data_IF_708758051328
#
_entry.id   IF_708758051328
#
_cell.length_a   1.000
_cell.length_b   1.000
_cell.length_c   1.000
_cell.angle_alpha   90.00
_cell.angle_beta   90.00
_cell.angle_gamma   90.00
#
_symmetry.space_group_name_H-M   'P 1'
#
loop_
_entity.id
_entity.type
_entity.pdbx_description
1 polymer ?
#
# COMPACT_ATOMS: atom_id res chain seq x y z
N UNK A 1 11.72 29.81 27.62
CA UNK A 1 12.52 28.33 27.29
C UNK A 1 11.28 28.36 26.43
N UNK A 2 11.41 27.92 25.05
CA UNK A 2 10.57 27.01 24.19
C UNK A 2 11.72 27.56 22.54
N UNK A 3 12.33 26.82 22.49
CA UNK A 3 13.15 26.51 21.07
C UNK A 3 12.11 25.94 20.31
N UNK A 4 11.16 26.08 19.73
CA UNK A 4 10.38 25.52 18.21
C UNK A 4 11.32 24.53 17.50
N UNK A 5 11.11 23.20 18.48
CA UNK A 5 11.96 21.92 17.31
C UNK A 5 12.03 22.43 15.73
N UNK A 6 12.77 22.63 14.87
CA UNK A 6 13.25 23.16 13.57
C UNK A 6 12.11 21.73 12.98
N UNK A 7 11.74 21.90 11.55
CA UNK A 7 10.72 21.50 10.63
C UNK A 7 11.55 20.36 10.55
N UNK A 8 13.00 19.80 10.27
CA UNK A 8 13.49 18.74 10.17
C UNK A 8 13.60 17.91 11.44
N UNK A 9 13.64 18.42 12.37
CA UNK A 9 13.50 17.53 13.61
C UNK A 9 12.30 17.29 14.36
N UNK A 10 11.28 17.68 13.90
CA UNK A 10 10.06 17.18 13.62
C UNK A 10 9.51 15.99 12.95
N UNK A 11 10.03 15.66 11.81
CA UNK A 11 10.14 15.04 10.50
C UNK A 11 10.69 13.86 11.08
N UNK A 12 11.95 14.04 11.44
CA UNK A 12 12.33 13.04 11.86
C UNK A 12 12.06 12.19 13.25
N UNK A 13 11.23 12.88 14.56
CA UNK A 13 10.61 12.53 15.66
C UNK A 13 9.52 11.64 14.88
N UNK A 14 8.61 12.17 13.80
CA UNK A 14 7.46 11.42 13.41
C UNK A 14 7.93 9.96 12.85
N UNK A 15 8.77 10.30 11.88
CA UNK A 15 9.38 8.92 11.04
C UNK A 15 10.13 7.79 12.16
N UNK A 16 10.77 8.31 13.08
CA UNK A 16 11.54 7.89 14.27
C UNK A 16 9.89 7.11 14.77
N UNK A 17 9.39 8.21 15.49
CA UNK A 17 8.14 7.45 16.25
C UNK A 17 7.24 6.41 15.99
N UNK A 18 6.90 6.14 14.05
CA UNK A 18 6.36 5.70 13.30
C UNK A 18 7.53 3.78 13.58
N UNK A 19 8.85 4.21 13.55
CA UNK A 19 9.51 2.91 13.20
C UNK A 19 9.69 2.29 14.38
N UNK A 20 9.79 2.92 15.52
CA UNK A 20 9.80 2.72 16.52
C UNK A 20 8.61 1.77 17.52
N UNK A 21 7.45 2.43 16.73
CA UNK A 21 6.24 2.03 17.41
C UNK A 21 5.67 0.46 16.97
N UNK A 22 5.92 0.58 15.41
CA UNK A 22 6.24 -1.00 14.51
C UNK A 22 7.27 -1.75 15.21
N UNK A 23 8.49 -1.49 15.19
CA UNK A 23 9.48 -2.62 16.07
C UNK A 23 8.97 -2.98 17.31
N UNK A 24 8.82 -1.81 17.93
CA UNK A 24 8.75 -2.18 19.27
C UNK A 24 6.58 -3.68 19.40
N UNK A 25 5.86 -3.29 18.70
CA UNK A 25 4.97 -4.28 18.07
C UNK A 25 5.38 -5.40 17.93
N UNK A 26 6.63 -5.76 16.50
CA UNK A 26 6.54 -6.70 15.92
C UNK A 26 7.93 -7.45 17.15
N UNK A 27 8.71 -6.61 18.36
CA UNK A 27 9.48 -7.56 18.92
C UNK A 27 8.67 -8.21 19.94
N UNK A 28 7.32 -7.73 20.56
CA UNK A 28 6.63 -7.91 21.67
C UNK A 28 5.37 -9.35 20.97
N UNK A 29 5.19 -9.27 19.65
CA UNK A 29 4.08 -10.47 19.18
C UNK A 29 5.22 -11.12 18.63
N UNK A 30 6.39 -10.69 17.45
CA UNK A 30 6.70 -12.21 16.66
C UNK A 30 5.66 -12.23 15.62
N UNK A 31 5.26 -11.28 15.89
CA UNK A 31 3.73 -12.09 14.70
C UNK A 31 4.87 -11.51 13.06
N UNK A 32 3.97 -13.14 12.10
CA UNK A 32 4.60 -13.18 10.72
C UNK A 32 3.40 -13.57 10.30
N UNK A 33 2.36 -13.19 9.41
CA UNK A 33 2.11 -13.66 8.80
C UNK A 33 2.57 -15.07 7.73
N UNK A 34 1.30 -16.54 7.82
CA UNK A 34 1.68 -17.12 7.18
C UNK A 34 1.85 -17.30 5.56
N UNK A 35 1.12 -16.32 5.52
CA UNK A 35 1.06 -15.99 3.75
C UNK A 35 2.25 -15.08 3.33
N UNK A 36 2.81 -14.38 4.20
CA UNK A 36 4.16 -13.27 4.04
C UNK A 36 5.60 -14.52 3.58
N UNK A 37 5.35 -15.97 3.98
CA UNK A 37 6.12 -17.00 3.67
C UNK A 37 5.95 -17.45 2.32
N UNK A 38 5.59 -17.60 1.23
CA UNK A 38 5.09 -17.28 0.04
C UNK A 38 5.88 -16.67 -0.67
N UNK A 39 5.57 -15.08 -0.29
CA UNK A 39 6.62 -14.29 -0.65
C UNK A 39 7.85 -14.47 -0.60
N UNK A 40 8.50 -14.88 0.86
CA UNK A 40 9.89 -15.14 1.47
C UNK A 40 10.28 -16.46 0.28
N UNK A 41 9.91 -17.43 -0.11
CA UNK A 41 10.08 -18.37 -0.79
C UNK A 41 10.54 -18.08 -2.61
N UNK A 42 10.02 -17.37 -2.62
CA UNK A 42 9.93 -16.47 -3.82
C UNK A 42 11.56 -15.97 -4.12
N UNK A 43 11.14 -14.91 -2.67
CA UNK A 43 12.68 -13.75 -2.72
C UNK A 43 13.97 -14.82 -2.48
N UNK A 44 13.78 -15.91 -2.05
CA UNK A 44 15.17 -16.99 -1.18
C UNK A 44 15.66 -17.92 -2.85
N UNK A 45 14.57 -18.19 -3.47
CA UNK A 45 14.67 -18.81 -5.04
C UNK A 45 15.44 -18.12 -5.94
N UNK A 46 14.28 -16.73 -6.14
CA UNK A 46 15.15 -16.02 -6.91
C UNK A 46 16.68 -15.03 -6.62
N UNK A 47 17.04 -15.58 -5.58
CA UNK A 47 18.29 -14.63 -4.90
C UNK A 47 19.34 -15.89 -4.71
N UNK A 48 19.28 -17.21 -4.56
CA UNK A 48 19.76 -18.27 -4.88
C UNK A 48 19.66 -18.79 -6.50
N UNK A 49 19.28 -18.05 -7.43
CA UNK A 49 19.49 -18.49 -8.92
C UNK A 49 18.44 -19.77 -9.22
N UNK A 50 17.64 -20.15 -8.77
CA UNK A 50 16.63 -21.00 -8.39
C UNK A 50 15.24 -20.32 -9.85
N UNK A 51 15.13 -19.33 -10.19
CA UNK A 51 14.50 -18.33 -10.59
C UNK A 51 13.46 -18.10 -9.89
N UNK A 52 12.70 -16.82 -10.24
CA UNK A 52 11.18 -16.44 -9.95
C UNK A 52 10.28 -17.93 -9.72
N UNK A 53 10.18 -18.56 -9.02
CA UNK A 53 9.29 -19.64 -8.48
C UNK A 53 9.12 -19.99 -7.28
N UNK A 54 8.28 -20.55 -6.75
CA UNK A 54 8.09 -21.26 -5.51
C UNK A 54 8.55 -22.89 -5.52
N UNK A 55 8.07 -23.49 -6.55
CA UNK A 55 8.94 -25.01 -6.02
C UNK A 55 9.69 -25.02 -7.41
N UNK A 56 10.79 -24.97 -6.96
CA UNK A 56 12.12 -25.43 -7.92
C UNK A 56 11.87 -26.35 -9.26
N UNK A 57 11.71 -26.16 -10.48
CA UNK A 57 11.47 -26.30 -11.65
C UNK A 57 9.80 -25.94 -11.82
N UNK A 58 9.15 -25.41 -10.96
CA UNK A 58 8.02 -24.96 -11.74
C UNK A 58 7.41 -23.60 -12.03
N UNK A 59 7.38 -23.28 -12.97
CA UNK A 59 7.56 -21.97 -13.42
C UNK A 59 5.46 -21.62 -13.32
N UNK A 60 5.34 -21.17 -11.96
CA UNK A 60 3.88 -20.91 -11.75
C UNK A 60 4.09 -19.40 -10.75
N UNK A 61 3.23 -18.39 -11.37
CA UNK A 61 2.89 -17.46 -10.51
C UNK A 61 2.34 -17.27 -9.72
N UNK A 62 3.01 -17.42 -8.57
CA UNK A 62 1.92 -17.61 -6.95
C UNK A 62 1.82 -16.27 -5.88
N UNK A 63 2.74 -15.43 -6.77
CA UNK A 63 2.83 -13.95 -5.36
C UNK A 63 2.25 -12.84 -6.67
N UNK A 64 1.42 -12.51 -6.01
CA UNK A 64 0.54 -11.03 -6.60
C UNK A 64 1.69 -9.80 -6.13
N UNK A 65 2.78 -9.58 -5.65
CA UNK A 65 3.91 -8.77 -5.33
C UNK A 65 5.09 -8.43 -5.90
N UNK A 66 4.99 -8.82 -7.10
CA UNK A 66 6.49 -8.64 -7.71
C UNK A 66 7.69 -7.84 -7.29
N UNK A 67 7.42 -6.82 -7.43
CA UNK A 67 8.47 -5.63 -6.85
C UNK A 67 8.72 -5.58 -5.29
N UNK A 68 8.02 -6.43 -4.29
CA UNK A 68 8.38 -6.72 -2.89
C UNK A 68 9.06 -7.71 -3.15
N UNK A 69 9.03 -8.71 -3.67
CA UNK A 69 9.59 -10.05 -4.03
C UNK A 69 10.81 -9.55 -4.60
N UNK A 70 11.14 -8.66 -5.50
CA UNK A 70 12.69 -8.55 -6.31
C UNK A 70 13.34 -7.40 -5.07
N UNK A 71 12.45 -6.95 -4.19
CA UNK A 71 13.35 -5.93 -3.52
C UNK A 71 14.34 -6.41 -2.22
N UNK A 72 13.33 -7.73 -1.67
CA UNK A 72 13.49 -8.97 -0.85
C UNK A 72 15.04 -9.58 -1.12
N UNK A 73 14.48 -10.59 -2.54
CA UNK A 73 15.26 -10.32 -3.33
C UNK A 73 16.69 -10.22 -3.43
N UNK A 74 17.12 -8.80 -4.01
CA UNK A 74 17.90 -8.19 -4.10
C UNK A 74 18.65 -7.64 -2.63
N UNK A 75 18.32 -7.78 -1.38
CA UNK A 75 18.60 -7.58 0.24
C UNK A 75 19.32 -9.17 0.43
N UNK A 76 18.24 -10.38 -0.22
CA UNK A 76 19.02 -11.23 -0.07
C UNK A 76 20.61 -11.94 -0.67
N UNK A 77 20.19 -11.18 -1.73
CA UNK A 77 21.36 -11.82 -2.70
C UNK A 77 23.05 -10.81 -2.18
N UNK A 78 22.31 -9.60 -1.29
CA UNK A 78 23.42 -8.93 -0.51
C UNK A 78 23.12 -9.28 1.07
N UNK A 79 23.12 -10.96 1.26
CA UNK A 79 23.46 -11.46 2.32
C UNK A 79 22.53 -11.25 3.91
N UNK A 80 21.15 -10.36 3.44
CA UNK A 80 20.14 -9.83 4.62
C UNK A 80 19.34 -11.05 4.53
N UNK A 81 18.88 -11.93 5.57
CA UNK A 81 17.82 -12.96 5.91
C UNK A 81 15.99 -12.11 5.36
N UNK A 82 15.97 -12.86 4.68
CA UNK A 82 14.27 -12.22 3.87
C UNK A 82 13.40 -11.56 5.04
N UNK A 83 13.25 -12.71 6.23
CA UNK A 83 12.32 -12.02 7.36
C UNK A 83 12.56 -10.57 7.65
N UNK A 84 14.22 -10.14 7.87
CA UNK A 84 14.63 -9.20 8.44
C UNK A 84 14.82 -8.20 7.15
N UNK A 85 14.67 -8.29 6.18
CA UNK A 85 14.17 -7.46 5.17
C UNK A 85 13.14 -7.00 5.01
N UNK A 86 11.91 -7.48 4.94
CA UNK A 86 10.56 -7.52 4.95
C UNK A 86 10.51 -6.78 5.96
N UNK A 87 10.62 -6.70 7.22
CA UNK A 87 10.55 -5.98 8.52
C UNK A 87 11.32 -4.79 8.39
N UNK A 88 12.78 -4.69 7.73
CA UNK A 88 13.46 -3.21 7.62
C UNK A 88 12.67 -2.16 6.44
N UNK A 89 11.71 -2.88 5.31
CA UNK A 89 11.00 -1.92 3.98
C UNK A 89 9.82 -1.73 5.44
N UNK A 90 9.54 -2.51 5.49
CA UNK A 90 8.04 -2.18 6.04
C UNK A 90 8.39 -0.98 7.16
N UNK A 91 9.27 -1.14 8.00
CA UNK A 91 9.55 0.25 8.90
C UNK A 91 9.63 1.87 8.13
N UNK A 92 10.77 1.24 7.25
CA UNK A 92 10.99 2.48 6.32
C UNK A 92 9.49 2.62 5.78
N UNK A 93 9.09 1.92 5.24
CA UNK A 93 8.01 2.85 4.51
C UNK A 93 6.91 2.97 5.50
N UNK A 94 6.58 2.69 6.82
CA UNK A 94 5.80 3.51 7.48
C UNK A 94 6.01 4.77 8.23
N UNK A 95 7.75 4.58 8.38
CA UNK A 95 8.52 5.87 8.70
C UNK A 95 8.12 7.48 7.12
N UNK A 96 7.94 6.91 6.60
CA UNK A 96 8.12 7.35 5.14
C UNK A 96 6.47 7.64 5.14
N UNK A 97 5.51 6.60 5.55
CA UNK A 97 3.96 7.29 5.75
C UNK A 97 3.96 8.34 6.52
N UNK A 98 3.87 7.90 7.90
CA UNK A 98 3.99 9.03 8.56
C UNK A 98 4.31 10.36 8.32
N UNK A 99 5.50 10.90 7.58
CA UNK A 99 6.09 11.65 7.20
C UNK A 99 5.62 12.58 6.40
N UNK A 100 4.90 12.13 5.44
CA UNK A 100 4.19 12.17 4.35
C UNK A 100 2.50 12.61 4.69
N UNK A 101 1.80 12.04 5.67
CA UNK A 101 0.97 12.49 6.34
C UNK A 101 1.27 13.88 6.70
N UNK A 102 2.03 13.55 7.40
CA UNK A 102 2.57 15.13 8.18
C UNK A 102 2.69 16.48 7.22
N UNK A 103 3.31 16.39 6.38
CA UNK A 103 3.43 17.10 5.28
C UNK A 103 1.95 17.41 4.50
N UNK A 104 1.36 16.72 4.02
CA UNK A 104 0.09 16.76 3.64
C UNK A 104 -1.06 17.67 4.17
N UNK A 105 -0.78 17.35 5.64
CA UNK A 105 -1.58 18.02 6.67
C UNK A 105 -1.00 19.86 6.95
N UNK A 106 0.19 19.91 6.56
CA UNK A 106 0.46 21.35 6.85
C UNK A 106 0.16 21.40 5.47
N UNK A 107 -0.48 21.03 3.99
CA UNK A 107 -0.16 21.94 2.62
C UNK A 107 -1.71 21.53 2.62
N UNK A 108 -2.47 21.13 3.08
CA UNK A 108 -3.77 21.11 3.44
C UNK A 108 -4.22 22.87 4.69
N UNK A 109 -3.24 23.53 5.32
CA UNK A 109 -3.24 24.33 6.18
C UNK A 109 -3.92 23.88 7.55
N UNK A 110 -3.74 22.58 7.64
CA UNK A 110 -4.13 22.42 9.41
C UNK A 110 -3.10 22.03 9.95
N UNK A 111 -2.74 23.40 10.01
CA UNK A 111 -0.82 23.35 10.94
C UNK A 111 -1.31 23.00 12.33
N UNK A 112 -1.73 23.49 13.07
CA UNK A 112 -2.13 23.15 14.25
C UNK A 112 -2.32 22.07 14.52
N UNK A 113 -3.00 21.46 13.75
CA UNK A 113 -3.58 20.20 14.22
C UNK A 113 -2.67 18.83 12.90
N UNK A 114 -1.32 19.19 12.32
CA UNK A 114 -0.51 18.51 11.52
C UNK A 114 -0.49 17.55 11.97
N UNK A 115 0.23 16.91 13.10
CA UNK A 115 0.52 16.44 14.14
C UNK A 115 -1.03 15.11 14.54
N UNK A 116 -2.21 15.40 14.31
CA UNK A 116 -3.01 14.17 14.51
C UNK A 116 -2.99 13.36 13.56
N UNK A 117 -2.82 13.58 12.12
CA UNK A 117 -2.97 12.19 11.23
C UNK A 117 -1.86 11.26 11.45
N UNK A 118 -0.50 11.80 11.45
CA UNK A 118 0.58 10.94 11.70
C UNK A 118 0.30 9.93 12.80
N UNK A 119 -0.03 10.96 14.23
CA UNK A 119 -0.12 10.34 15.22
C UNK A 119 -1.39 9.17 15.61
N UNK A 120 -2.78 9.26 14.79
CA UNK A 120 -3.46 8.17 14.17
C UNK A 120 -3.07 7.00 13.83
N UNK A 121 -2.48 7.51 12.57
CA UNK A 121 -1.83 6.47 11.85
C UNK A 121 -0.45 5.54 12.67
N UNK A 122 -0.27 6.05 13.75
CA UNK A 122 1.32 5.60 14.57
C UNK A 122 1.05 4.78 15.75
N UNK A 123 -0.42 5.11 15.99
CA UNK A 123 -1.28 4.60 17.44
C UNK A 123 -2.19 3.54 16.71
N UNK A 124 -2.79 3.61 15.35
CA UNK A 124 -3.90 2.61 15.21
C UNK A 124 -3.35 1.04 15.04
N UNK A 125 -3.62 0.28 15.95
CA UNK A 125 -3.91 -1.24 15.99
C UNK A 125 -3.12 -2.13 14.91
N UNK A 126 -4.27 -1.70 13.60
CA UNK A 126 -4.79 -2.77 12.62
C UNK A 126 -3.25 -2.33 11.96
N UNK A 127 -3.17 -1.03 11.17
CA UNK A 127 -2.32 -0.83 10.80
C UNK A 127 -0.56 -1.37 11.21
N UNK A 128 -0.39 -1.29 12.60
CA UNK A 128 0.51 -2.38 13.46
C UNK A 128 0.84 -3.49 12.82
N UNK A 129 -0.02 -4.15 13.60
CA UNK A 129 -0.44 -5.76 13.15
C UNK A 129 -0.16 -5.63 11.50
N UNK A 130 -0.95 -5.33 10.38
CA UNK A 130 -0.60 -5.42 9.16
C UNK A 130 1.00 -5.31 8.39
N UNK A 131 1.04 -3.76 8.98
CA UNK A 131 2.63 -3.01 8.47
C UNK A 131 3.60 -3.96 9.25
N UNK A 132 3.70 -4.66 10.11
CA UNK A 132 4.60 -5.84 10.49
C UNK A 132 4.73 -7.32 10.22
N UNK A 133 3.75 -8.18 9.85
CA UNK A 133 3.18 -9.29 9.29
C UNK A 133 4.65 -9.91 8.80
N UNK A 134 5.14 -9.08 7.93
CA UNK A 134 6.01 -9.15 6.88
C UNK A 134 5.42 -9.08 5.06
N UNK A 135 4.77 -9.15 5.18
CA UNK A 135 3.87 -8.61 3.73
C UNK A 135 3.90 -7.09 3.26
N UNK A 136 3.76 -7.08 2.23
CA UNK A 136 3.64 -5.70 1.09
C UNK A 136 3.19 -4.58 1.49
N UNK A 137 2.16 -4.71 2.63
CA UNK A 137 0.76 -3.72 3.02
C UNK A 137 1.82 -2.18 3.48
N UNK A 138 2.71 -2.25 4.19
CA UNK A 138 3.59 -0.81 4.38
C UNK A 138 4.27 0.06 3.17
N UNK A 139 4.58 -0.74 2.38
CA UNK A 139 5.19 -0.77 1.13
C UNK A 139 4.14 0.05 -0.03
N UNK A 140 2.85 -1.18 -0.29
CA UNK A 140 1.79 -0.26 -1.06
C UNK A 140 1.38 0.47 -0.38
N UNK A 141 0.71 1.29 1.27
CA UNK A 141 0.70 2.26 1.69
C UNK A 141 1.36 3.62 1.36
N UNK A 142 3.21 3.50 1.94
CA UNK A 142 3.26 4.00 1.16
C UNK A 142 3.44 4.97 -0.08
N UNK A 143 3.44 3.77 -1.04
CA UNK A 143 3.53 4.46 -1.95
C UNK A 143 1.91 5.05 -2.64
N UNK A 144 0.69 4.59 -2.61
CA UNK A 144 -0.31 5.40 -2.15
C UNK A 144 -0.11 7.02 -1.91
N UNK A 145 0.13 6.99 -0.49
CA UNK A 145 0.15 8.28 0.21
C UNK A 145 1.17 8.99 -0.64
N UNK A 146 2.18 8.60 -0.97
CA UNK A 146 3.29 9.23 -1.86
C UNK A 146 2.67 9.66 -3.07
N UNK A 147 2.10 8.99 -3.63
CA UNK A 147 1.23 9.34 -5.13
C UNK A 147 0.25 10.33 -5.41
N UNK A 148 -0.47 10.42 -3.80
CA UNK A 148 -1.27 11.62 -3.47
C UNK A 148 -0.45 12.90 -3.31
N UNK A 149 0.36 12.56 -2.28
CA UNK A 149 1.34 14.24 -2.23
C UNK A 149 1.87 14.40 -3.26
N UNK A 150 2.58 14.18 -4.43
CA UNK A 150 3.09 14.55 -5.13
C UNK A 150 1.79 15.01 -6.25
N UNK A 151 0.76 14.49 -6.49
CA UNK A 151 -0.42 14.52 -6.90
C UNK A 151 -0.90 16.61 -6.35
N UNK A 152 -0.59 16.27 -5.19
CA UNK A 152 -1.01 17.71 -4.54
C UNK A 152 0.30 18.15 -4.71
N UNK A 153 1.33 18.47 -5.21
CA UNK A 153 2.02 19.04 -5.69
C UNK A 153 2.24 19.37 -7.05
N UNK A 154 1.36 18.73 -7.67
CA UNK A 154 1.45 19.26 -9.36
C UNK A 154 2.44 18.16 -10.02
N UNK A 155 3.18 17.24 -8.93
CA UNK A 155 4.08 16.45 -9.42
C UNK A 155 3.84 15.68 -10.54
N UNK A 156 2.90 15.64 -11.17
CA UNK A 156 2.64 14.61 -12.16
C UNK A 156 3.21 12.88 -12.43
N UNK A 157 4.50 13.21 -13.06
CA UNK A 157 5.40 12.18 -13.23
C UNK A 157 5.67 11.45 -12.16
N UNK A 158 6.05 12.21 -11.24
CA UNK A 158 6.73 11.51 -9.21
C UNK A 158 5.39 11.01 -9.13
N UNK A 159 3.83 11.29 -8.99
CA UNK A 159 2.82 11.01 -8.58
C UNK A 159 2.40 9.49 -9.43
N UNK A 160 2.82 9.65 -10.78
CA UNK A 160 2.78 8.18 -11.70
C UNK A 160 3.77 7.26 -11.48
N UNK A 161 5.00 7.77 -11.04
CA UNK A 161 6.17 7.06 -10.81
C UNK A 161 5.82 6.49 -9.66
N UNK A 162 5.09 6.58 -8.10
CA UNK A 162 4.41 6.07 -7.24
C UNK A 162 3.60 4.94 -7.50
N UNK A 163 2.41 5.42 -8.22
CA UNK A 163 1.54 4.61 -8.82
C UNK A 163 1.77 3.64 -9.08
N UNK A 164 2.50 3.59 -10.41
CA UNK A 164 3.07 2.45 -11.02
C UNK A 164 3.78 1.65 -10.31
N UNK A 165 4.79 2.12 -9.23
CA UNK A 165 5.38 1.06 -8.21
C UNK A 165 4.25 0.09 -7.27
N UNK A 166 3.42 1.11 -6.95
CA UNK A 166 2.12 0.40 -6.07
C UNK A 166 1.44 -0.55 -6.89
N UNK A 167 1.22 -0.44 -8.48
CA UNK A 167 0.57 -1.26 -9.22
C UNK A 167 1.74 -2.77 -9.39
N UNK A 168 3.14 -2.25 -9.05
CA UNK A 168 3.68 -3.48 -9.02
C UNK A 168 4.25 -4.60 -7.94
N UNK A 169 3.85 -3.83 -6.37
CA UNK A 169 3.32 -4.29 -5.50
C UNK A 169 2.25 -4.78 -5.40
N UNK A 170 1.02 -4.68 -5.80
CA UNK A 170 -0.41 -5.44 -5.83
C UNK A 170 -1.44 -4.68 -6.68
N UNK A 171 -1.68 -5.67 -7.18
CA UNK A 171 -2.86 -5.63 -8.49
C UNK A 171 -3.61 -4.24 -8.43
N UNK A 172 -4.17 -3.75 -6.64
CA UNK A 172 -4.85 -2.80 -6.36
C UNK A 172 -4.58 -1.64 -6.80
N UNK A 173 -2.97 -1.17 -6.92
CA UNK A 173 -2.48 -0.11 -7.08
C UNK A 173 -3.00 -0.08 -8.81
N UNK A 174 -3.03 -0.62 -9.46
CA UNK A 174 -3.59 -0.59 -10.99
C UNK A 174 -4.75 0.78 -10.72
N UNK A 175 -5.74 0.59 -10.00
CA UNK A 175 -6.82 1.81 -9.92
C UNK A 175 -6.20 3.18 -9.43
N UNK A 176 -5.55 3.04 -8.26
CA UNK A 176 -4.87 4.38 -7.85
C UNK A 176 -4.21 4.83 -9.44
N UNK A 177 -3.80 4.22 -10.60
CA UNK A 177 -2.74 4.43 -11.33
C UNK A 177 -3.32 4.86 -12.37
N UNK A 178 -4.69 4.19 -12.69
CA UNK A 178 -5.92 5.12 -13.65
C UNK A 178 -5.99 6.14 -13.03
N UNK A 179 -6.70 6.34 -11.83
CA UNK A 179 -7.12 7.74 -11.44
C UNK A 179 -5.96 8.62 -11.42
N UNK A 180 -4.82 8.77 -10.94
CA UNK A 180 -3.45 9.74 -11.49
C UNK A 180 -3.56 9.65 -12.92
N UNK A 181 -3.37 8.84 -13.96
CA UNK A 181 -2.92 8.48 -14.90
C UNK A 181 -4.19 10.10 -15.72
N UNK A 182 -5.42 9.51 -15.71
CA UNK A 182 -6.54 10.33 -16.15
C UNK A 182 -6.87 11.88 -15.10
N UNK A 183 -6.53 12.12 -13.73
CA UNK A 183 -6.22 13.88 -13.43
C UNK A 183 -4.95 14.09 -14.34
N UNK A 184 -3.96 13.57 -14.29
CA UNK A 184 -3.19 14.61 -15.33
C UNK A 184 -2.81 14.77 -16.71
N UNK A 185 -3.67 13.52 -17.11
CA UNK A 185 -3.97 13.88 -19.11
C UNK A 185 -4.85 14.73 -18.81
N UNK A 186 -6.05 14.71 -18.31
CA UNK A 186 -7.61 15.62 -18.09
C UNK A 186 -6.53 17.23 -17.89
N UNK A 187 -5.54 17.51 -17.17
CA UNK A 187 -4.87 18.97 -16.70
C UNK A 187 -4.27 19.18 -18.29
N UNK A 188 -3.33 18.16 -18.50
CA UNK A 188 -2.51 18.58 -19.34
C UNK A 188 -2.74 17.84 -21.21
N UNK A 189 -3.72 17.67 -21.81
CA UNK A 189 -3.74 16.42 -22.93
C UNK A 189 -2.05 16.26 -23.44
N UNK A 190 -1.23 17.22 -23.38
CA UNK A 190 -0.45 17.04 -24.71
C UNK A 190 0.81 16.13 -23.87
N UNK A 191 0.63 15.99 -22.65
CA UNK A 191 1.47 15.65 -21.98
C UNK A 191 1.05 14.00 -22.17
N UNK A 192 -0.01 13.71 -22.51
CA UNK A 192 -0.50 11.99 -22.10
C UNK A 192 0.47 10.92 -22.68
N UNK A 193 1.94 11.54 -23.46
CA UNK A 193 2.34 10.39 -24.07
C UNK A 193 3.59 10.37 -22.72
N UNK A 194 3.91 11.60 -22.64
CA UNK A 194 5.39 11.73 -21.23
C UNK A 194 4.99 11.40 -20.09
N UNK A 195 4.02 11.39 -19.61
CA UNK A 195 3.17 10.64 -18.48
C UNK A 195 3.31 9.22 -18.22
N UNK A 196 2.67 8.72 -19.43
CA UNK A 196 2.73 7.38 -19.54
C UNK A 196 4.05 6.48 -19.98
N UNK A 197 5.01 7.42 -20.34
CA UNK A 197 5.96 6.46 -20.46
C UNK A 197 6.41 5.26 -19.50
N UNK A 198 6.33 5.84 -17.68
CA UNK A 198 6.78 5.26 -16.62
C UNK A 198 6.22 4.46 -16.54
N UNK A 199 4.51 4.54 -16.55
CA UNK A 199 3.88 2.83 -16.01
C UNK A 199 4.10 1.94 -17.36
N UNK A 200 4.46 2.46 -18.90
CA UNK A 200 4.84 1.37 -19.84
C UNK A 200 6.10 0.66 -19.94
N UNK A 201 7.26 1.54 -19.43
CA UNK A 201 8.36 1.08 -18.93
C UNK A 201 8.83 -0.17 -17.91
N UNK A 202 7.73 0.52 -16.79
CA UNK A 202 7.73 -0.94 -15.83
C UNK A 202 6.76 -1.94 -15.97
N UNK A 203 5.73 -1.60 -16.38
CA UNK A 203 4.72 -2.90 -16.46
C UNK A 203 4.77 -3.08 -17.88
N UNK A 204 5.09 -3.44 -19.00
CA UNK A 204 5.19 -3.79 -20.27
C UNK A 204 6.16 -4.51 -19.60
N UNK A 205 7.59 -4.57 -19.29
CA UNK A 205 8.79 -5.96 -18.98
C UNK A 205 7.90 -6.75 -18.39
N UNK A 206 7.02 -6.09 -17.36
CA UNK A 206 6.96 -7.10 -16.02
C UNK A 206 5.59 -7.99 -16.83
N UNK A 207 4.95 -7.70 -17.51
CA UNK A 207 3.88 -8.84 -18.37
C UNK A 207 4.36 -9.55 -19.06
N UNK A 208 5.05 -9.03 -19.99
CA UNK A 208 5.75 -9.48 -20.92
C UNK A 208 6.78 -10.19 -20.61
N UNK A 209 7.11 -10.35 -19.63
CA UNK A 209 8.28 -11.63 -18.62
C UNK A 209 7.78 -12.15 -18.03
N UNK A 210 6.41 -12.29 -17.47
CA UNK A 210 5.41 -12.80 -16.87
C UNK A 210 4.74 -13.95 -17.93
N UNK A 211 4.16 -13.12 -18.78
CA UNK A 211 3.95 -14.41 -19.84
C UNK A 211 4.85 -15.34 -20.52
N UNK A 212 6.41 -14.59 -21.24
CA UNK A 212 7.09 -15.72 -21.54
C UNK A 212 7.68 -16.68 -20.23
N UNK A 213 7.61 -16.81 -19.26
CA UNK A 213 7.99 -16.94 -18.11
C UNK A 213 7.13 -17.84 -17.16
N UNK A 214 5.69 -17.89 -17.51
CA UNK A 214 5.20 -18.82 -16.66
C UNK A 214 3.98 -19.16 -17.28
N UNK A 215 3.76 -18.25 -18.85
CA UNK A 215 2.68 -18.82 -19.97
C UNK A 215 1.16 -18.15 -19.22
N UNK A 216 1.53 -17.07 -18.07
CA UNK A 216 -0.03 -16.35 -17.49
C UNK A 216 0.33 -15.15 -17.51
N UNK A 217 0.07 -14.07 -17.49
CA UNK A 217 0.48 -12.69 -17.15
C UNK A 217 -0.32 -12.45 -15.65
N UNK A 218 -1.48 -13.25 -14.78
CA UNK A 218 -2.32 -13.16 -14.01
C UNK A 218 -1.83 -14.65 -13.33
N UNK A 219 -1.27 -13.93 -11.82
CA UNK A 219 -1.05 -15.27 -10.67
C UNK A 219 -1.88 -15.76 -10.82
N UNK A 220 -1.56 -17.53 -10.57
CA UNK A 220 -2.91 -18.78 -10.60
C UNK A 220 -3.13 -18.37 -9.29
N UNK A 221 -2.49 -17.80 -8.38
CA UNK A 221 -3.00 -17.83 -7.07
C UNK A 221 -4.13 -17.14 -6.86
N UNK A 222 -4.64 -15.54 -7.63
CA UNK A 222 -5.96 -15.16 -7.41
C UNK A 222 -6.85 -16.03 -8.33
N UNK A 223 -6.93 -16.90 -9.03
CA UNK A 223 -7.62 -18.07 -9.67
C UNK A 223 -7.89 -19.07 -8.47
N UNK A 224 -6.82 -19.92 -8.04
CA UNK A 224 -7.36 -20.57 -7.10
C UNK A 224 -7.74 -19.86 -5.44
N UNK A 225 -7.27 -18.80 -4.84
CA UNK A 225 -8.28 -18.03 -4.19
C UNK A 225 -9.25 -18.17 -4.28
N UNK A 226 -9.74 -17.16 -5.47
CA UNK A 226 -11.02 -17.28 -5.68
C UNK A 226 -12.18 -18.41 -5.60
N UNK A 227 -11.24 -19.39 -6.27
CA UNK A 227 -12.11 -20.95 -6.12
C UNK A 227 -11.92 -21.48 -4.73
N UNK A 228 -11.70 -21.53 -4.11
CA UNK A 228 -11.27 -21.63 -2.60
C UNK A 228 -12.69 -21.10 -2.10
N UNK A 229 -12.95 -19.63 -2.04
CA UNK A 229 -13.78 -19.03 -1.58
C UNK A 229 -14.94 -18.84 -2.10
N UNK A 230 -15.39 -19.06 -3.53
CA UNK A 230 -17.01 -19.39 -4.01
C UNK A 230 -17.41 -21.04 -3.38
N UNK A 231 -16.46 -21.96 -2.35
CA UNK A 231 -16.75 -23.20 -1.87
C UNK A 231 -17.00 -23.06 -0.33
N UNK A 232 -16.32 -21.79 0.01
CA UNK A 232 -16.33 -21.93 1.62
C UNK A 232 -17.55 -20.78 2.20
N UNK A 233 -17.96 -20.14 1.33
CA UNK A 233 -18.96 -18.96 1.60
C UNK A 233 -18.50 -17.80 2.15
N UNK A 234 -17.78 -16.56 1.55
CA UNK A 234 -17.14 -15.43 1.53
C UNK A 234 -17.34 -14.42 2.60
N UNK A 235 -19.04 -14.96 3.28
CA UNK A 235 -19.79 -14.04 4.32
C UNK A 235 -20.51 -12.79 3.37
N UNK A 236 -21.66 -12.88 4.38
CA UNK A 236 -22.66 -11.71 3.53
C UNK A 236 -22.09 -10.01 2.88
N UNK A 237 -22.72 -9.26 2.27
CA UNK A 237 -21.74 -8.29 1.46
C UNK A 237 -21.96 -7.30 3.13
N UNK A 238 -22.91 -7.43 3.84
CA UNK A 238 -22.87 -6.37 5.23
C UNK A 238 -22.04 -6.99 6.18
N UNK A 239 -21.53 -8.37 5.96
CA UNK A 239 -20.94 -8.54 6.49
C UNK A 239 -19.01 -8.08 6.34
N UNK A 240 -19.24 -7.93 5.28
CA UNK A 240 -17.48 -7.41 4.46
C UNK A 240 -17.83 -5.99 5.20
N UNK A 241 -19.03 -5.60 4.88
CA UNK A 241 -18.84 -3.77 5.05
C UNK A 241 -18.84 -3.59 6.48
N UNK A 242 -19.24 -4.29 7.25
CA UNK A 242 -18.87 -4.12 8.26
C UNK A 242 -17.96 -4.11 8.55
N UNK A 243 -16.42 -5.13 8.17
CA UNK A 243 -15.23 -5.08 8.71
C UNK A 243 -14.12 -4.30 8.02
N UNK A 244 -14.92 -4.00 6.31
CA UNK A 244 -14.38 -2.80 5.70
C UNK A 244 -14.10 -1.46 6.95
N UNK A 245 -15.54 -1.17 7.77
CA UNK A 245 -15.62 0.11 8.42
C UNK A 245 -15.18 -0.16 9.58
N UNK A 246 -14.63 -1.41 10.02
CA UNK A 246 -14.01 -1.19 11.35
C UNK A 246 -15.07 -1.45 12.48
N UNK A 247 -16.87 -1.46 12.06
CA UNK A 247 -17.75 -1.49 13.08
C UNK A 247 -18.16 -2.83 14.09
N UNK A 248 -17.10 -3.18 14.10
CA UNK A 248 -17.03 -4.27 14.84
C UNK A 248 -16.33 -4.03 16.22
N UNK A 249 -15.75 -2.89 15.90
CA UNK A 249 -14.73 -1.99 17.15
C UNK A 249 -15.75 -0.91 17.25
N UNK A 250 -15.60 0.16 18.54
CA UNK A 250 -16.51 1.49 18.59
C UNK A 250 -15.34 2.07 18.02
N UNK A 251 -14.11 2.01 18.00
CA UNK A 251 -13.42 2.77 16.91
C UNK A 251 -13.76 2.94 15.83
N UNK A 252 -14.45 2.21 15.22
CA UNK A 252 -14.76 2.06 13.56
C UNK A 252 -15.53 3.30 13.48
N UNK A 253 -17.04 2.79 14.31
CA UNK A 253 -17.90 3.97 14.54
C UNK A 253 -18.05 5.56 14.84
N UNK A 254 -16.63 5.81 15.63
CA UNK A 254 -16.18 7.33 15.72
C UNK A 254 -15.44 7.40 14.62
N UNK A 255 -14.58 6.53 13.59
CA UNK A 255 -13.81 6.95 12.23
C UNK A 255 -14.65 7.18 11.44
N UNK A 256 -15.87 6.33 11.19
CA UNK A 256 -16.85 6.82 10.06
C UNK A 256 -17.50 8.27 9.59
N UNK A 257 -17.84 8.48 10.71
CA UNK A 257 -18.43 10.50 10.86
C UNK A 257 -17.39 11.41 10.25
N UNK A 258 -16.34 10.85 11.37
CA UNK A 258 -15.03 11.52 11.07
C UNK A 258 -14.28 11.99 9.33
N UNK A 259 -14.53 10.87 9.02
CA UNK A 259 -14.09 10.08 7.57
C UNK A 259 -14.94 10.65 6.62
N UNK A 260 -16.11 10.84 7.08
CA UNK A 260 -17.65 11.89 6.02
C UNK A 260 -17.56 12.99 5.95
N UNK A 261 -16.80 13.45 7.37
CA UNK A 261 -17.27 14.76 7.52
C UNK A 261 -16.05 15.27 6.73
N UNK A 262 -14.04 14.79 6.93
CA UNK A 262 -13.27 15.00 5.88
C UNK A 262 -13.52 14.94 4.38
N UNK A 263 -13.94 13.51 3.91
CA UNK A 263 -14.57 13.84 2.96
C UNK A 263 -14.90 14.63 1.94
N UNK A 264 -16.37 14.93 2.53
CA UNK A 264 -16.86 16.47 2.36
C UNK A 264 -16.20 17.51 2.25
N UNK A 265 -15.16 17.82 3.29
CA UNK A 265 -14.40 19.12 3.16
C UNK A 265 -13.85 19.11 2.53
N UNK A 266 -13.08 17.55 1.72
CA UNK A 266 -12.41 17.51 0.99
C UNK A 266 -12.21 17.77 -0.21
N UNK A 267 -13.93 17.41 -0.96
CA UNK A 267 -14.79 17.53 -1.69
C UNK A 267 -14.78 19.00 -1.74
N UNK A 268 -15.03 19.51 -1.26
CA UNK A 268 -15.75 21.10 -1.35
C UNK A 268 -14.54 22.06 -1.56
N UNK A 269 -13.57 21.72 -0.54
CA UNK A 269 -11.92 22.79 -0.45
C UNK A 269 -10.98 22.57 -0.74
N UNK A 270 -10.73 21.20 -1.98
CA UNK A 270 -9.61 20.57 -2.50
C UNK A 270 -10.16 19.94 -3.90
N UNK A 271 -9.43 20.85 -4.80
CA UNK A 271 -9.87 19.86 -6.66
C UNK A 271 -9.39 18.97 -6.16
N UNK A 272 -7.81 18.47 -5.79
CA UNK A 272 -7.45 16.88 -5.98
C UNK A 272 -8.52 16.21 -4.84
N UNK A 273 -9.17 16.82 -3.98
CA UNK A 273 -9.91 15.71 -3.24
C UNK A 273 -10.80 14.70 -3.78
N UNK A 274 -11.10 15.20 -4.77
CA UNK A 274 -11.81 13.89 -5.61
C UNK A 274 -11.45 12.63 -5.57
N UNK A 275 -9.80 12.95 -6.36
CA UNK A 275 -9.18 11.39 -6.61
C UNK A 275 -8.78 10.91 -5.16
N UNK A 276 -8.71 11.11 -3.97
CA UNK A 276 -8.71 10.07 -3.34
C UNK A 276 -10.05 9.73 -3.01
N UNK A 277 -11.15 10.52 -2.52
CA UNK A 277 -12.22 10.17 -2.80
C UNK A 277 -13.00 8.88 -3.38
N UNK A 278 -12.77 8.73 -5.11
CA UNK A 278 -12.68 7.98 -6.05
C UNK A 278 -11.93 6.87 -5.93
N UNK A 279 -10.42 7.13 -5.53
CA UNK A 279 -9.70 5.77 -4.65
C UNK A 279 -10.36 4.71 -3.61
N UNK A 280 -10.71 5.74 -2.30
CA UNK A 280 -11.24 4.63 -1.60
C UNK A 280 -12.47 4.23 -1.86
N UNK A 281 -13.67 5.24 -2.78
CA UNK A 281 -14.83 4.51 -2.97
C UNK A 281 -14.59 3.69 -3.67
N UNK A 282 -13.96 3.46 -5.00
CA UNK A 282 -13.46 2.40 -5.34
C UNK A 282 -12.91 0.91 -5.16
N UNK A 283 -11.85 0.95 -3.89
CA UNK A 283 -11.50 0.32 -2.96
C UNK A 283 -12.77 -0.40 -1.77
N UNK A 284 -13.42 0.19 -1.28
CA UNK A 284 -14.55 -0.07 -0.37
C UNK A 284 -15.96 -0.84 -1.39
N UNK A 285 -15.93 -0.50 -2.67
CA UNK A 285 -16.70 -0.82 -3.67
C UNK A 285 -16.14 -2.72 -3.85
N UNK A 286 -15.12 -2.70 -4.53
CA UNK A 286 -14.37 -3.49 -4.86
C UNK A 286 -14.49 -5.00 -4.03
N UNK A 287 -14.24 -4.46 -2.33
CA UNK A 287 -13.82 -5.53 -2.01
C UNK A 287 -15.06 -5.69 -1.33
N UNK A 288 -16.38 -5.01 -1.27
CA UNK A 288 -17.50 -4.99 -0.52
C UNK A 288 -18.16 -6.58 -2.02
N UNK A 289 -18.06 -5.95 -3.50
CA UNK A 289 -18.75 -6.79 -4.53
C UNK A 289 -17.61 -8.54 -4.74
N UNK A 290 -16.36 -7.90 -4.31
CA UNK A 290 -15.26 -8.98 -4.60
C UNK A 290 -15.68 -10.30 -3.25
N UNK A 291 -15.95 -11.78 -4.24
CA UNK A 291 -16.16 -12.75 -3.20
C UNK A 291 -14.79 -12.86 -2.65
N UNK A 292 -13.75 -12.62 -2.81
CA UNK A 292 -12.73 -12.68 -1.67
C UNK A 292 -12.73 -12.89 -0.62
N UNK A 293 -11.95 -13.92 -0.05
CA UNK A 293 -11.74 -13.39 1.42
C UNK A 293 -10.79 -12.12 2.07
N UNK A 294 -11.59 -11.04 2.56
CA UNK A 294 -11.29 -10.02 3.33
C UNK A 294 -10.28 -10.12 4.47
N UNK A 295 -8.89 -9.98 4.45
CA UNK A 295 -7.51 -10.34 5.58
C UNK A 295 -7.87 -8.80 5.85
N UNK A 296 -6.58 -8.80 7.17
CA UNK A 296 -6.37 -7.43 8.00
C UNK A 296 -5.64 -6.15 7.16
N UNK A 297 -4.94 -7.06 6.91
CA UNK A 297 -3.69 -6.54 5.70
C UNK A 297 -4.13 -6.04 4.36
N UNK A 298 -5.25 -6.31 4.17
CA UNK A 298 -5.80 -5.43 2.35
C UNK A 298 -6.70 -4.19 2.98
N UNK A 299 -7.03 -3.71 4.17
CA UNK A 299 -6.96 -2.52 4.69
C UNK A 299 -6.44 -1.48 5.14
N UNK A 300 -5.09 -1.91 5.27
CA UNK A 300 -4.38 -0.73 5.65
C UNK A 300 -4.14 0.23 4.97
N UNK A 301 -4.36 0.26 3.61
CA UNK A 301 -4.39 1.54 2.41
C UNK A 301 -5.60 2.33 2.64
N UNK A 302 -6.82 1.39 3.19
CA UNK A 302 -7.98 2.32 3.84
C UNK A 302 -7.94 3.25 5.06
N UNK A 303 -7.48 2.81 6.14
CA UNK A 303 -7.27 2.53 7.64
C UNK A 303 -5.85 3.05 8.24
N UNK A 304 -5.99 3.97 9.08
CA UNK A 304 -6.92 5.09 9.87
C UNK A 304 -7.88 5.32 9.38
#
# INVERSE_FOLDING_TARGET
>A
MSRFWSFETRTAFIFLGAVAARAAFHNLTRFTADDAFITFRFAENLAHGFGFVYNQGQHVLGTTTPLFTFLLATLNIAHLPVQVSALAVSLLAAGTTAVLLYRMALRLRFTRFALLAPLAYILWPRSLAAETCGMEAALFTAFIVAAFFFQMRQQGFYALGCATLATMTRPEGAWLLVLVLAANVYLDRDRWLSLSIVPLLVLVPWFVFSWLYFGSPMPHAVTAKLALYSQFGSGSWWSRLVFIMGWRNPAGWIATPLAIYGAVWLYRKQNWGRLALLWLGGMMLFYTISHTRLFFWYLTPLHP
#
